data_IF_065384239217
#
_entry.id   IF_065384239217
#
_cell.length_a   1.000
_cell.length_b   1.000
_cell.length_c   1.000
_cell.angle_alpha   90.00
_cell.angle_beta   90.00
_cell.angle_gamma   90.00
#
_symmetry.space_group_name_H-M   'P 1'
#
loop_
_entity.id
_entity.type
_entity.pdbx_description
1 polymer ?
#
# COMPACT_ATOMS: atom_id res chain seq x y z
N UNK A 1 41.93 54.14 26.19
CA UNK A 1 40.01 53.40 25.72
C UNK A 1 40.52 52.54 24.81
N UNK A 2 39.35 50.95 25.68
CA UNK A 2 39.21 49.94 25.20
C UNK A 2 37.60 50.18 24.47
N UNK A 3 37.54 49.77 23.55
CA UNK A 3 36.16 49.37 23.05
C UNK A 3 36.20 47.70 23.10
N UNK A 4 35.39 47.27 24.10
CA UNK A 4 34.95 46.22 23.93
C UNK A 4 34.03 45.75 22.94
N UNK A 5 34.01 44.47 21.91
CA UNK A 5 32.85 44.66 21.14
C UNK A 5 31.98 43.12 21.55
N UNK A 6 31.09 43.75 22.09
CA UNK A 6 30.04 42.72 22.19
C UNK A 6 29.26 41.82 21.09
N UNK A 7 29.49 40.55 21.27
CA UNK A 7 29.32 39.58 19.79
C UNK A 7 27.80 39.08 20.69
N UNK A 8 26.55 39.59 20.07
CA UNK A 8 25.33 39.06 20.44
C UNK A 8 25.32 37.62 19.75
N UNK A 9 25.35 36.88 20.32
CA UNK A 9 24.77 35.19 19.91
C UNK A 9 23.48 35.57 19.91
N UNK A 10 23.00 35.01 18.25
CA UNK A 10 21.59 34.45 18.55
C UNK A 10 21.10 33.44 18.12
N UNK A 11 20.16 32.82 19.11
CA UNK A 11 19.84 31.61 18.88
C UNK A 11 19.38 30.89 17.28
N UNK A 12 19.92 30.15 17.14
CA UNK A 12 20.01 29.06 15.58
C UNK A 12 18.92 28.57 16.26
N UNK A 13 17.40 29.09 15.19
CA UNK A 13 16.10 28.86 15.63
C UNK A 13 16.39 26.99 14.25
N UNK A 14 16.25 25.79 15.34
CA UNK A 14 16.26 24.60 14.33
C UNK A 14 14.22 24.26 14.13
N UNK A 15 14.27 24.50 13.22
CA UNK A 15 12.73 24.01 12.51
C UNK A 15 12.82 22.83 12.10
N UNK A 16 12.59 21.98 13.28
CA UNK A 16 11.80 20.86 13.21
C UNK A 16 10.98 20.51 12.36
N UNK A 17 11.29 20.15 11.26
CA UNK A 17 9.82 19.60 10.29
C UNK A 17 9.64 18.33 10.66
N UNK A 18 8.29 18.58 11.22
CA UNK A 18 7.28 17.54 11.39
C UNK A 18 7.58 16.72 10.26
N UNK A 19 6.90 15.67 9.93
CA UNK A 19 6.54 14.71 8.96
C UNK A 19 5.71 15.20 8.75
N UNK A 20 4.99 16.14 7.18
CA UNK A 20 3.42 15.82 6.99
C UNK A 20 3.25 14.27 7.07
N UNK A 21 2.21 13.78 7.78
CA UNK A 21 1.69 12.63 7.29
C UNK A 21 1.16 12.52 6.12
N UNK A 22 1.88 11.37 5.39
CA UNK A 22 1.25 11.41 4.24
C UNK A 22 -0.30 10.84 4.10
N UNK A 23 -1.36 11.86 3.65
CA UNK A 23 -2.14 11.88 3.56
C UNK A 23 -2.55 10.59 2.72
N UNK A 24 -2.70 9.77 3.49
CA UNK A 24 -3.99 7.65 2.98
C UNK A 24 -5.57 8.52 2.26
N UNK A 25 -5.79 7.61 1.45
CA UNK A 25 -6.88 7.70 0.86
C UNK A 25 -8.17 7.00 1.80
N UNK A 26 -9.19 6.93 2.18
CA UNK A 26 -10.11 6.55 3.16
C UNK A 26 -10.69 5.37 2.76
N UNK A 27 -10.30 4.51 3.68
CA UNK A 27 -10.63 2.78 3.64
C UNK A 27 -12.37 2.78 4.33
N UNK A 28 -12.95 2.63 3.88
CA UNK A 28 -14.25 2.75 4.53
C UNK A 28 -14.13 1.42 5.47
N UNK A 29 -15.52 1.49 6.38
CA UNK A 29 -15.52 0.57 7.68
C UNK A 29 -15.76 -0.60 6.94
N UNK A 30 -15.15 -1.65 8.04
CA UNK A 30 -14.37 -2.63 7.15
C UNK A 30 -16.15 -3.63 8.78
N UNK A 31 -16.76 -4.84 7.75
CA UNK A 31 -17.02 -5.71 8.83
C UNK A 31 -16.54 -6.77 9.52
N UNK A 32 -16.48 -7.45 10.26
CA UNK A 32 -15.74 -8.65 10.94
C UNK A 32 -15.32 -9.67 9.80
N UNK A 33 -15.55 -10.00 8.74
CA UNK A 33 -15.75 -10.66 7.91
C UNK A 33 -14.62 -10.45 6.87
N UNK A 34 -14.95 -8.76 6.38
CA UNK A 34 -13.82 -7.94 6.11
C UNK A 34 -12.27 -7.89 6.46
N UNK A 35 -12.14 -8.10 7.60
CA UNK A 35 -11.35 -7.80 9.23
C UNK A 35 -10.67 -9.01 8.81
N UNK A 36 -11.35 -9.99 8.54
CA UNK A 36 -11.23 -11.58 8.94
C UNK A 36 -10.54 -11.60 7.30
N UNK A 37 -10.83 -11.17 5.85
CA UNK A 37 -10.34 -11.22 5.07
C UNK A 37 -9.23 -10.22 4.45
N UNK A 38 -8.79 -9.32 5.37
CA UNK A 38 -7.61 -8.34 5.11
C UNK A 38 -8.25 -7.37 3.58
N UNK A 39 -9.59 -6.85 3.91
CA UNK A 39 -9.66 -6.08 2.01
C UNK A 39 -10.90 -5.16 3.20
N UNK A 40 -10.65 -4.03 2.08
CA UNK A 40 -12.13 -2.90 2.63
C UNK A 40 -13.45 -3.20 1.49
N UNK A 41 -14.82 -2.72 2.08
CA UNK A 41 -15.93 -2.62 1.01
C UNK A 41 -15.50 -2.19 0.03
N UNK A 42 -14.88 -1.09 0.13
CA UNK A 42 -14.62 0.73 -0.71
C UNK A 42 -13.25 1.02 -0.36
N UNK A 43 -12.83 2.18 -1.01
CA UNK A 43 -11.62 3.24 -0.89
C UNK A 43 -11.90 4.29 -1.39
N UNK A 44 -12.24 5.18 -0.89
CA UNK A 44 -12.38 6.79 -1.39
C UNK A 44 -11.31 7.54 -1.55
N UNK A 45 -11.38 7.83 -2.80
CA UNK A 45 -10.25 8.51 -3.13
C UNK A 45 -10.40 10.20 -3.64
N UNK A 46 -9.35 11.07 -3.21
CA UNK A 46 -9.99 12.44 -3.72
C UNK A 46 -8.80 13.54 -4.19
N UNK A 47 -8.46 13.87 -5.58
CA UNK A 47 -7.13 14.10 -6.05
C UNK A 47 -6.19 13.16 -5.64
N UNK A 48 -4.71 13.87 -5.57
CA UNK A 48 -3.62 12.96 -6.08
C UNK A 48 -3.32 12.67 -7.15
N UNK A 49 -2.18 11.64 -7.21
CA UNK A 49 -1.76 11.31 -8.36
C UNK A 49 -2.26 9.24 -8.33
N UNK A 50 -3.18 9.02 -9.74
CA UNK A 50 -3.44 8.00 -9.75
C UNK A 50 -1.68 6.98 -10.18
N UNK A 51 -1.40 5.49 -9.46
CA UNK A 51 -0.63 5.00 -10.37
C UNK A 51 -1.46 3.48 -10.46
N UNK A 52 -1.21 3.16 -11.63
CA UNK A 52 -2.10 2.12 -13.18
C UNK A 52 -0.70 1.46 -12.32
N UNK A 53 -0.88 -0.10 -11.75
CA UNK A 53 0.29 -1.13 -11.13
C UNK A 53 -0.10 -2.32 -12.47
N UNK A 54 0.93 -2.41 -13.49
CA UNK A 54 0.33 -3.70 -14.54
C UNK A 54 0.71 -5.16 -13.40
N UNK A 55 -0.10 -6.15 -14.15
CA UNK A 55 0.18 -7.29 -13.37
C UNK A 55 1.52 -7.97 -13.20
N UNK A 56 1.49 -7.63 -11.87
CA UNK A 56 3.31 -8.28 -11.20
C UNK A 56 3.15 -9.30 -11.30
N UNK A 57 4.02 -10.51 -11.47
CA UNK A 57 4.37 -11.86 -11.29
C UNK A 57 6.03 -11.72 -10.86
N UNK A 58 6.49 -12.96 -10.35
CA UNK A 58 7.25 -13.28 -10.50
C UNK A 58 8.09 -14.98 -10.11
N UNK A 59 9.11 -15.55 -10.96
CA UNK A 59 9.44 -16.83 -11.11
C UNK A 59 10.92 -16.18 -10.37
N UNK A 60 11.69 -15.70 -9.95
CA UNK A 60 13.07 -15.04 -9.65
C UNK A 60 12.80 -14.32 -8.64
N UNK A 61 13.38 -14.32 -7.67
CA UNK A 61 13.60 -12.94 -6.61
C UNK A 61 14.47 -12.25 -6.80
N UNK A 62 14.49 -11.03 -5.97
CA UNK A 62 15.34 -9.78 -6.10
C UNK A 62 16.81 -10.02 -6.11
N UNK A 63 17.29 -11.53 -5.97
CA UNK A 63 18.77 -11.76 -5.76
C UNK A 63 19.23 -13.06 -6.86
N UNK A 64 18.11 -12.71 -7.66
CA UNK A 64 17.93 -14.14 -9.38
C UNK A 64 17.69 -15.12 -8.53
N UNK A 65 17.75 -15.74 -7.15
CA UNK A 65 17.18 -17.24 -7.00
C UNK A 65 15.50 -17.74 -7.57
N UNK A 66 15.75 -18.87 -8.20
CA UNK A 66 14.87 -19.16 -8.75
C UNK A 66 13.18 -19.30 -7.96
N UNK A 67 12.54 -19.12 -7.98
CA UNK A 67 10.94 -19.11 -6.79
C UNK A 67 9.65 -19.50 -7.64
N UNK A 68 10.25 -20.27 -8.95
CA UNK A 68 9.15 -20.93 -9.63
C UNK A 68 7.96 -21.98 -8.83
N UNK A 69 6.66 -22.09 -9.08
CA UNK A 69 6.51 -22.95 -8.02
C UNK A 69 6.17 -22.88 -6.70
N UNK A 70 6.93 -21.53 -5.71
CA UNK A 70 6.89 -21.07 -4.55
C UNK A 70 6.13 -19.85 -4.40
N UNK A 71 5.02 -20.33 -3.83
CA UNK A 71 3.60 -19.27 -3.79
C UNK A 71 4.04 -18.36 -2.71
N UNK A 72 4.23 -18.38 -1.56
CA UNK A 72 4.72 -17.32 -0.69
C UNK A 72 6.03 -16.85 -0.68
N UNK A 73 7.40 -17.33 -1.41
CA UNK A 73 8.21 -16.20 -2.18
C UNK A 73 7.66 -15.70 -3.31
N UNK A 74 7.16 -15.87 -3.94
CA UNK A 74 5.91 -15.32 -5.19
C UNK A 74 5.85 -14.25 -4.82
N UNK A 75 4.32 -14.46 -3.60
CA UNK A 75 3.79 -13.39 -3.04
C UNK A 75 4.57 -11.99 -2.60
N UNK A 76 5.46 -12.46 -1.46
CA UNK A 76 6.60 -11.84 -1.35
C UNK A 76 7.50 -10.39 -2.52
N UNK A 77 7.66 -11.72 -3.33
CA UNK A 77 8.14 -10.49 -4.27
C UNK A 77 7.41 -9.57 -5.44
N UNK A 78 6.18 -10.50 -5.28
CA UNK A 78 5.47 -9.39 -6.30
C UNK A 78 5.03 -7.85 -5.41
N UNK A 79 4.83 -8.21 -4.18
CA UNK A 79 4.43 -7.33 -3.46
C UNK A 79 5.79 -6.15 -3.21
N UNK A 80 7.10 -6.79 -3.10
CA UNK A 80 7.87 -5.96 -3.56
C UNK A 80 8.19 -5.14 -5.02
N UNK A 81 7.68 -6.00 -5.81
CA UNK A 81 7.44 -5.29 -7.23
C UNK A 81 6.73 -4.14 -7.37
N UNK A 82 5.34 -3.93 -6.90
CA UNK A 82 4.66 -3.18 -6.53
C UNK A 82 5.49 -2.22 -5.90
N UNK A 83 5.33 -2.45 -4.81
CA UNK A 83 6.45 -1.07 -3.92
C UNK A 83 7.02 -0.53 -4.58
N UNK A 84 7.73 -1.24 -5.20
CA UNK A 84 9.12 -0.25 -6.21
C UNK A 84 8.37 0.46 -7.38
N UNK A 85 7.62 -0.11 -7.60
CA UNK A 85 6.58 0.76 -9.20
C UNK A 85 6.19 1.95 -8.28
N UNK A 86 5.45 2.02 -7.23
CA UNK A 86 5.12 3.06 -6.64
C UNK A 86 6.11 4.01 -5.95
N UNK A 87 6.88 3.47 -5.37
CA UNK A 87 8.36 4.29 -5.03
C UNK A 87 8.94 5.31 -5.87
N UNK A 88 9.17 4.50 -7.47
CA UNK A 88 9.69 5.29 -8.58
C UNK A 88 8.06 6.76 -8.96
N UNK A 89 7.33 6.32 -8.39
CA UNK A 89 6.20 7.08 -8.68
C UNK A 89 5.96 8.40 -7.28
N UNK A 90 6.60 8.42 -6.00
CA UNK A 90 6.90 8.91 -5.03
C UNK A 90 5.89 8.58 -3.82
N UNK A 91 5.63 7.40 -4.09
CA UNK A 91 4.83 6.47 -3.16
C UNK A 91 5.25 5.48 -2.15
N UNK A 92 4.18 4.65 -1.81
CA UNK A 92 4.78 3.35 -1.36
C UNK A 92 3.56 2.05 -1.34
N UNK A 93 3.63 0.90 -0.86
CA UNK A 93 3.02 -0.14 -0.82
C UNK A 93 1.49 0.32 -0.28
N UNK A 94 1.71 1.15 1.07
CA UNK A 94 0.74 1.66 1.73
C UNK A 94 -0.47 2.94 0.99
N UNK A 95 0.59 3.14 -0.48
CA UNK A 95 -0.60 3.84 -1.05
C UNK A 95 -1.49 3.17 -1.86
N UNK A 96 -1.79 1.43 -2.08
CA UNK A 96 -2.20 0.81 -2.82
C UNK A 96 -3.76 0.94 -2.06
N UNK A 97 -4.88 1.56 -2.89
CA UNK A 97 -5.98 1.74 -3.04
C UNK A 97 -7.07 0.04 -3.26
N UNK A 98 -6.54 -0.34 -4.58
CA UNK A 98 -7.26 -1.09 -4.82
C UNK A 98 -6.47 -2.51 -5.23
N UNK A 99 -6.69 -3.76 -5.44
CA UNK A 99 -6.04 -4.88 -6.22
C UNK A 99 -6.75 -5.70 -6.69
N UNK A 100 -6.39 -6.20 -7.64
CA UNK A 100 -7.53 -7.87 -8.45
C UNK A 100 -5.86 -8.84 -8.19
N UNK A 101 -6.26 -9.92 -7.34
CA UNK A 101 -5.18 -11.20 -6.98
C UNK A 101 -5.73 -11.75 -7.78
N UNK A 102 -4.74 -12.67 -8.51
CA UNK A 102 -5.11 -13.90 -9.11
C UNK A 102 -4.16 -15.29 -8.71
N UNK A 103 -5.15 -16.02 -8.15
CA UNK A 103 -3.79 -16.90 -7.76
C UNK A 103 -4.56 -18.99 -8.43
N UNK A 104 -3.44 -19.24 -8.50
CA UNK A 104 -3.46 -20.60 -8.91
C UNK A 104 -4.40 -21.66 -8.60
N UNK A 105 -3.65 -21.93 -7.49
CA UNK A 105 -4.79 -22.84 -6.54
C UNK A 105 -5.60 -22.28 -5.47
N UNK A 106 -6.81 -22.94 -5.81
CA UNK A 106 -7.69 -22.13 -4.21
C UNK A 106 -7.45 -22.05 -3.08
N UNK A 107 -6.38 -23.02 -2.56
CA UNK A 107 -5.95 -23.45 -1.40
C UNK A 107 -4.68 -22.20 -0.91
N UNK A 108 -4.53 -22.18 -1.72
CA UNK A 108 -3.60 -20.85 -1.16
C UNK A 108 -4.59 -19.21 -1.07
N UNK A 109 -5.28 -19.01 -0.80
CA UNK A 109 -6.67 -18.41 -0.54
C UNK A 109 -6.27 -17.70 0.96
N UNK A 110 -6.41 -18.52 1.69
CA UNK A 110 -6.45 -18.52 2.77
C UNK A 110 -4.93 -17.89 3.64
N UNK A 111 -3.74 -18.74 2.96
CA UNK A 111 -2.64 -18.36 3.35
C UNK A 111 -1.96 -16.49 2.24
N UNK A 112 -2.42 -16.42 1.36
CA UNK A 112 -2.62 -15.08 0.88
C UNK A 112 -3.34 -13.75 1.71
N UNK A 113 -4.07 -14.29 1.97
CA UNK A 113 -4.70 -13.07 3.10
C UNK A 113 -4.03 -12.74 4.80
N UNK A 114 -3.63 -13.51 5.12
CA UNK A 114 -2.30 -13.70 6.03
C UNK A 114 -1.33 -13.00 5.58
N UNK A 115 -0.72 -13.52 4.49
CA UNK A 115 0.28 -12.40 4.13
C UNK A 115 -0.18 -11.43 4.18
N UNK A 116 -1.17 -10.84 3.33
CA UNK A 116 -1.75 -9.73 3.16
C UNK A 116 -1.96 -8.82 4.47
N UNK A 117 -2.36 -9.18 5.43
CA UNK A 117 -2.27 -9.10 7.04
C UNK A 117 -0.92 -8.64 7.35
N UNK A 118 -0.24 -9.17 6.97
CA UNK A 118 1.46 -8.63 7.13
C UNK A 118 1.90 -7.60 6.57
N UNK A 119 1.46 -7.50 5.28
CA UNK A 119 2.04 -6.18 4.16
C UNK A 119 1.55 -4.69 4.64
N UNK A 120 0.18 -4.90 5.00
CA UNK A 120 -0.93 -3.79 5.35
C UNK A 120 -1.10 -3.88 6.76
N UNK A 121 -0.33 -3.59 7.79
CA UNK A 121 -0.81 -3.58 8.95
C UNK A 121 -1.04 -2.55 9.30
N UNK A 122 -1.25 -1.24 9.01
CA UNK A 122 -1.77 -0.34 9.34
C UNK A 122 -3.61 -0.90 9.37
N UNK A 123 -3.90 -1.72 9.01
CA UNK A 123 -5.47 -2.11 8.41
C UNK A 123 -5.97 -1.26 7.62
N UNK A 124 -5.42 -0.55 7.10
CA UNK A 124 -5.91 0.08 5.69
C UNK A 124 -5.60 -0.89 4.73
N UNK A 125 -6.64 -1.79 4.75
CA UNK A 125 -6.72 -2.82 3.70
C UNK A 125 -7.35 -2.52 2.23
N UNK A 126 -6.35 -2.64 1.03
CA UNK A 126 -7.00 -2.27 -0.29
C UNK A 126 -8.67 -2.94 -0.25
N UNK A 127 -9.47 -2.24 -1.17
CA UNK A 127 -10.39 -3.09 -1.84
C UNK A 127 -9.59 -4.22 -2.64
N UNK A 128 -10.57 -5.51 -2.43
CA UNK A 128 -9.93 -6.31 -3.31
C UNK A 128 -10.78 -7.46 -3.97
N UNK A 129 -10.43 -8.34 -4.77
CA UNK A 129 -10.99 -8.98 -5.47
C UNK A 129 -10.13 -10.39 -5.18
N UNK A 130 -9.87 -11.11 -4.86
CA UNK A 130 -9.14 -12.28 -4.70
C UNK A 130 -9.69 -13.57 -5.94
N UNK A 131 -9.35 -13.96 -7.10
CA UNK A 131 -9.47 -15.06 -8.02
C UNK A 131 -8.44 -16.41 -7.93
N UNK A 132 -9.10 -16.98 -8.61
CA UNK A 132 -8.54 -18.77 -8.93
C UNK A 132 -8.64 -18.79 -10.29
N UNK A 133 -7.67 -18.86 -10.98
CA UNK A 133 -7.29 -19.21 -12.59
C UNK A 133 -6.56 -20.32 -13.10
N UNK A 134 -7.22 -20.57 -14.14
CA UNK A 134 -6.73 -22.22 -14.47
C UNK A 134 -5.07 -21.92 -15.07
N UNK A 135 -4.77 -21.19 -15.50
CA UNK A 135 -3.35 -21.17 -15.52
C UNK A 135 -3.06 -19.49 -15.75
N UNK A 136 -1.71 -19.55 -16.10
CA UNK A 136 -0.81 -17.96 -16.20
C UNK A 136 0.08 -18.13 -16.93
N UNK A 137 0.25 -17.21 -17.73
CA UNK A 137 0.36 -17.16 -19.45
C UNK A 137 2.29 -17.70 -19.38
N UNK A 138 2.92 -17.81 -18.10
CA UNK A 138 4.06 -18.62 -18.37
C UNK A 138 4.18 -19.44 -17.07
N UNK A 139 4.97 -21.00 -17.43
CA UNK A 139 5.06 -21.81 -16.17
C UNK A 139 5.65 -21.36 -14.89
N UNK A 140 5.35 -21.79 -13.70
CA UNK A 140 6.06 -21.57 -12.70
C UNK A 140 5.58 -20.81 -11.97
N UNK A 141 4.21 -20.19 -12.66
CA UNK A 141 3.32 -18.47 -11.81
C UNK A 141 2.70 -19.39 -11.17
N UNK A 142 2.41 -18.88 -9.76
CA UNK A 142 1.32 -19.03 -8.98
C UNK A 142 0.58 -18.29 -8.58
N UNK A 143 1.07 -16.92 -8.64
CA UNK A 143 0.25 -15.67 -8.48
C UNK A 143 0.43 -14.37 -9.14
N UNK A 144 -0.90 -13.47 -9.41
CA UNK A 144 -0.77 -12.49 -10.61
C UNK A 144 -1.36 -11.66 -9.61
N UNK A 145 -0.54 -10.30 -9.24
CA UNK A 145 -2.05 -9.28 -8.70
C UNK A 145 -1.84 -7.94 -9.78
N UNK A 146 -2.86 -7.07 -9.73
CA UNK A 146 -2.82 -6.07 -10.65
C UNK A 146 -3.10 -5.07 -9.47
N UNK A 147 -3.12 -3.90 -9.13
CA UNK A 147 -3.36 -2.84 -8.70
C UNK A 147 -3.01 -1.43 -8.88
N UNK A 148 -3.73 -0.29 -8.36
CA UNK A 148 -3.78 0.48 -7.95
C UNK A 148 -3.62 1.60 -6.90
N UNK A 149 -2.39 2.45 -7.12
CA UNK A 149 -2.17 3.33 -5.38
C UNK A 149 -2.54 5.01 -6.20
N UNK A 150 -2.79 5.63 -5.12
CA UNK A 150 -3.20 6.83 -5.07
C UNK A 150 -2.31 7.58 -3.98
N UNK A 151 -1.74 8.84 -4.70
CA UNK A 151 -0.35 9.38 -3.64
C UNK A 151 -0.74 10.43 -3.78
N UNK A 152 -0.75 11.31 -2.87
CA UNK A 152 -1.00 12.45 -2.26
C UNK A 152 -2.81 12.92 -1.91
N UNK A 153 -3.31 11.60 -2.07
CA UNK A 153 -4.37 11.59 -1.52
C UNK A 153 -5.37 12.83 -0.98
N UNK A 154 -5.97 13.63 -1.14
CA UNK A 154 -6.59 14.26 0.01
C UNK A 154 -7.91 13.87 1.47
N UNK A 155 -8.40 12.45 0.99
CA UNK A 155 -8.99 11.97 1.74
C UNK A 155 -8.19 11.63 2.98
N UNK A 156 -9.02 11.53 3.87
CA UNK A 156 -8.25 10.84 5.21
C UNK A 156 -9.21 10.63 6.40
N UNK A 157 -9.05 9.43 7.37
CA UNK A 157 -9.62 9.44 8.20
C UNK A 157 -9.48 11.07 9.09
N UNK A 158 -8.83 11.98 9.04
CA UNK A 158 -9.50 13.11 10.11
C UNK A 158 -9.79 14.00 8.56
N UNK A 159 -10.18 13.93 7.42
CA UNK A 159 -10.67 14.53 6.37
C UNK A 159 -11.20 13.73 5.41
N UNK A 160 -12.47 13.49 6.29
CA UNK A 160 -13.34 11.91 5.16
C UNK A 160 -14.17 12.90 4.13
N UNK A 161 -14.16 11.90 2.84
CA UNK A 161 -15.21 12.13 1.56
C UNK A 161 -16.11 11.71 1.46
N UNK A 162 -16.26 10.21 1.87
CA UNK A 162 -17.17 9.61 1.70
C UNK A 162 -18.24 10.09 3.24
N UNK A 163 -19.84 9.53 2.51
CA UNK A 163 -20.58 10.68 3.18
C UNK A 163 -20.67 9.27 4.54
N UNK A 164 -20.43 8.25 5.06
CA UNK A 164 -20.03 7.74 6.12
C UNK A 164 -18.93 8.06 7.07
N UNK A 165 -18.24 8.56 6.81
CA UNK A 165 -17.09 9.58 7.38
C UNK A 165 -17.42 10.71 7.70
N UNK A 166 -17.67 11.29 7.33
CA UNK A 166 -18.41 12.75 7.17
C UNK A 166 -19.48 12.98 8.41
N UNK A 167 -20.40 11.70 8.24
CA UNK A 167 -21.23 11.55 9.45
C UNK A 167 -20.88 11.33 10.79
N UNK A 168 -19.59 10.71 10.94
CA UNK A 168 -19.01 10.11 12.10
C UNK A 168 -18.18 11.34 12.58
N UNK A 169 -18.47 12.40 12.42
CA UNK A 169 -17.65 13.92 12.82
C UNK A 169 -18.58 14.72 13.02
N UNK A 170 -19.74 14.83 12.66
CA UNK A 170 -21.08 15.22 13.40
C UNK A 170 -21.72 14.97 14.60
#
# INVERSE_FOLDING_TARGET
>A
MKLAAMMRNAPLAVLLSLPLAASAAEYMEKTPFQLSRAFSPGVVSEGGKIVWVAGQTATRDSQGADIANNFEAQVKQVFSQIDQVLKRAGGSLANVVTMTVFIKEPRYGDRFVEMRKDMFQSGNYPGSALITVTNFARPGIEIEIQAVGVIGDRCSGEQPCSAEGQAKKR
#
